data_IF_499682853754
#
_entry.id   IF_499682853754
#
_cell.length_a   1.000
_cell.length_b   1.000
_cell.length_c   1.000
_cell.angle_alpha   90.00
_cell.angle_beta   90.00
_cell.angle_gamma   90.00
#
_symmetry.space_group_name_H-M   'P 1'
#
loop_
_entity.id
_entity.type
_entity.pdbx_description
1 polymer ?
#
# COMPACT_ATOMS: atom_id res chain seq x y z
N UNK A 1 46.40 -32.90 -33.33
CA UNK A 1 44.93 -33.36 -33.21
C UNK A 1 44.57 -33.15 -31.46
N UNK A 2 45.41 -33.32 -30.50
CA UNK A 2 44.84 -33.39 -29.31
C UNK A 2 44.89 -32.14 -28.57
N UNK A 3 45.54 -31.02 -29.49
CA UNK A 3 45.43 -29.47 -28.75
C UNK A 3 44.13 -28.89 -29.28
N UNK A 4 43.22 -29.62 -30.22
CA UNK A 4 42.05 -28.47 -30.73
C UNK A 4 41.01 -29.02 -29.57
N UNK A 5 40.95 -29.99 -28.75
CA UNK A 5 39.87 -30.38 -28.12
C UNK A 5 39.75 -29.65 -26.49
N UNK A 6 41.16 -29.16 -26.47
CA UNK A 6 40.32 -28.62 -25.19
C UNK A 6 40.29 -27.01 -25.11
N UNK A 7 40.19 -26.53 -26.28
CA UNK A 7 40.39 -25.38 -26.62
C UNK A 7 38.33 -24.97 -27.39
N UNK A 8 37.65 -26.42 -27.42
CA UNK A 8 36.53 -26.56 -27.73
C UNK A 8 35.73 -26.47 -26.42
N UNK A 9 36.30 -27.15 -25.21
CA UNK A 9 35.30 -27.76 -24.03
C UNK A 9 36.06 -26.04 -23.12
N UNK A 10 36.69 -25.17 -23.45
CA UNK A 10 36.68 -23.63 -22.99
C UNK A 10 35.44 -22.57 -23.30
N UNK A 11 35.49 -23.26 -24.49
CA UNK A 11 34.20 -21.51 -25.30
C UNK A 11 32.84 -22.45 -24.40
N UNK A 12 32.71 -23.50 -24.38
CA UNK A 12 30.78 -23.82 -23.07
C UNK A 12 30.95 -23.40 -21.88
N UNK A 13 32.22 -22.75 -21.32
CA UNK A 13 31.83 -22.48 -19.61
C UNK A 13 31.41 -20.94 -19.92
N UNK A 14 31.50 -19.62 -21.23
CA UNK A 14 30.95 -18.55 -21.26
C UNK A 14 29.96 -18.49 -21.75
N UNK A 15 29.26 -19.25 -21.95
CA UNK A 15 27.49 -19.11 -21.93
C UNK A 15 27.33 -19.31 -20.38
N UNK A 16 27.51 -19.10 -19.33
CA UNK A 16 27.53 -18.59 -17.93
C UNK A 16 26.08 -17.50 -18.32
N UNK A 17 24.53 -18.32 -18.13
CA UNK A 17 23.56 -17.59 -17.89
C UNK A 17 23.35 -16.17 -17.41
N UNK A 18 23.63 -15.35 -17.76
CA UNK A 18 22.65 -14.20 -17.13
C UNK A 18 21.15 -14.72 -17.50
N UNK A 19 20.73 -15.43 -16.15
CA UNK A 19 19.48 -15.36 -15.35
C UNK A 19 18.74 -14.14 -15.70
N UNK A 20 17.85 -14.11 -16.55
CA UNK A 20 17.13 -13.12 -16.57
C UNK A 20 16.49 -12.97 -15.22
N UNK A 21 16.87 -11.71 -14.92
CA UNK A 21 16.40 -11.58 -12.51
C UNK A 21 15.24 -11.04 -12.70
N UNK A 22 14.71 -11.14 -13.83
CA UNK A 22 13.05 -10.76 -13.57
C UNK A 22 13.17 -8.52 -13.95
N UNK A 23 12.02 -8.39 -14.15
CA UNK A 23 11.65 -6.69 -14.11
C UNK A 23 11.24 -6.54 -12.94
N UNK A 24 11.49 -4.93 -12.65
CA UNK A 24 10.73 -4.44 -11.26
C UNK A 24 9.14 -4.18 -11.33
N UNK A 25 8.59 -4.06 -10.50
CA UNK A 25 7.20 -3.67 -9.98
C UNK A 25 6.80 -2.72 -10.57
N UNK A 26 5.64 -2.03 -10.66
CA UNK A 26 4.90 -0.95 -10.46
C UNK A 26 3.55 -1.09 -9.72
N UNK A 27 3.44 -0.50 -8.26
CA UNK A 27 2.49 -0.88 -7.88
C UNK A 27 1.86 0.81 -8.15
N UNK A 28 -0.12 0.92 -8.02
CA UNK A 28 -0.21 1.98 -7.56
C UNK A 28 -1.47 2.03 -7.03
N UNK A 29 -1.85 2.51 -5.86
CA UNK A 29 -2.38 2.77 -4.83
C UNK A 29 -3.51 3.83 -5.34
N UNK A 30 -4.51 3.77 -4.97
CA UNK A 30 -6.16 4.84 -4.81
C UNK A 30 -6.60 4.40 -3.45
N UNK A 31 -6.61 6.21 -3.11
CA UNK A 31 -7.72 6.46 -2.68
C UNK A 31 -8.99 7.97 -2.93
N UNK A 32 -10.50 7.00 -2.89
CA UNK A 32 -11.29 8.03 -3.15
C UNK A 32 -11.92 8.22 -1.88
N UNK A 33 -12.39 8.98 -2.13
CA UNK A 33 -13.83 10.10 -1.26
C UNK A 33 -14.98 9.97 -1.70
N UNK A 34 -15.80 8.90 -1.40
CA UNK A 34 -17.45 8.93 -1.61
C UNK A 34 -18.34 8.19 -0.63
N UNK A 35 -17.99 9.33 0.28
CA UNK A 35 -18.29 9.39 1.54
C UNK A 35 -19.83 9.75 1.48
N UNK A 36 -20.15 11.37 1.07
CA UNK A 36 -20.68 12.53 1.20
C UNK A 36 -20.30 13.82 1.85
N UNK A 37 -18.89 13.45 2.58
CA UNK A 37 -18.23 14.31 3.68
C UNK A 37 -16.66 14.52 3.30
N UNK A 38 -16.39 15.52 3.25
CA UNK A 38 -14.49 16.00 3.89
C UNK A 38 -14.02 15.16 4.56
N UNK A 39 -13.10 14.52 4.26
CA UNK A 39 -12.01 13.65 4.92
C UNK A 39 -11.26 14.19 5.30
N UNK A 40 -10.43 13.98 6.60
CA UNK A 40 -9.42 13.95 7.03
C UNK A 40 -8.55 12.82 7.84
N UNK A 41 -7.65 12.13 7.32
CA UNK A 41 -7.03 10.53 7.39
C UNK A 41 -6.02 11.21 8.41
N UNK A 42 -5.62 11.53 9.46
CA UNK A 42 -4.42 11.06 10.55
C UNK A 42 -3.88 9.59 10.33
N UNK A 43 -2.67 9.69 9.96
CA UNK A 43 -1.59 8.53 10.08
C UNK A 43 -0.31 8.63 10.65
N UNK A 44 -0.43 7.68 11.74
CA UNK A 44 0.79 7.23 12.73
C UNK A 44 1.24 5.74 12.92
N UNK A 45 2.56 6.13 13.12
CA UNK A 45 2.96 4.65 13.67
C UNK A 45 2.60 4.52 15.15
N UNK A 46 2.13 3.36 15.60
CA UNK A 46 1.92 3.05 17.03
C UNK A 46 2.82 3.19 18.04
N UNK A 47 4.79 3.11 17.19
CA UNK A 47 5.58 3.73 18.23
C UNK A 47 6.02 5.42 18.55
N UNK A 48 5.05 5.86 17.06
CA UNK A 48 5.92 7.32 16.88
C UNK A 48 4.69 8.08 16.96
N UNK A 49 5.36 9.31 17.34
CA UNK A 49 4.78 10.70 17.64
C UNK A 49 4.32 11.51 16.12
N UNK A 50 4.89 11.51 15.31
CA UNK A 50 4.69 11.98 13.67
C UNK A 50 3.74 11.17 12.91
N UNK A 51 2.99 12.13 12.62
CA UNK A 51 1.63 11.86 11.84
C UNK A 51 1.54 12.43 10.68
N UNK A 52 1.33 11.48 9.23
CA UNK A 52 0.85 12.34 8.35
C UNK A 52 0.02 12.38 8.30
N UNK A 53 -1.32 13.58 7.65
CA UNK A 53 -2.54 14.31 7.64
C UNK A 53 -3.05 14.33 6.18
N UNK A 54 -3.62 13.29 5.36
CA UNK A 54 -4.39 13.67 4.37
C UNK A 54 -5.58 14.41 4.25
N UNK A 55 -5.99 15.23 3.73
CA UNK A 55 -7.18 15.65 3.40
C UNK A 55 -7.45 15.42 1.97
N UNK A 56 -9.17 15.07 2.28
CA UNK A 56 -10.04 14.37 0.95
C UNK A 56 -11.10 15.02 0.79
N UNK A 57 -11.73 16.06 -0.09
CA UNK A 57 -13.23 16.49 -0.34
C UNK A 57 -14.21 15.55 -0.84
N UNK A 58 -15.31 15.54 -0.64
CA UNK A 58 -15.97 14.52 -1.08
C UNK A 58 -15.73 14.32 -2.73
N UNK A 59 -16.05 13.27 -3.75
CA UNK A 59 -15.87 13.03 -5.00
C UNK A 59 -14.42 13.12 -4.90
N UNK A 60 -13.45 13.69 -3.85
CA UNK A 60 -11.96 13.50 -4.85
C UNK A 60 -11.17 12.46 -4.39
N UNK A 61 -10.23 11.96 -5.47
CA UNK A 61 -9.48 10.82 -4.99
C UNK A 61 -7.79 11.10 -5.13
N UNK A 62 -6.40 10.22 -4.65
CA UNK A 62 -5.34 10.44 -4.88
C UNK A 62 -4.79 9.60 -5.25
N UNK A 63 -3.44 9.47 -5.81
CA UNK A 63 -3.27 8.25 -5.96
C UNK A 63 -1.74 8.29 -6.04
N UNK A 64 -0.84 7.13 -5.38
CA UNK A 64 0.30 7.25 -5.64
C UNK A 64 0.81 6.17 -6.48
N UNK A 65 1.92 6.55 -6.61
CA UNK A 65 2.94 5.27 -7.72
C UNK A 65 3.73 4.97 -6.97
N UNK A 66 4.28 3.86 -7.07
CA UNK A 66 6.16 3.04 -6.45
C UNK A 66 6.57 2.41 -7.58
N UNK A 67 7.77 2.50 -8.05
CA UNK A 67 8.00 1.57 -8.74
C UNK A 67 9.36 0.74 -7.73
N UNK A 68 9.24 -0.70 -7.71
CA UNK A 68 10.05 -1.01 -7.24
C UNK A 68 11.56 -1.46 -7.92
N UNK A 69 12.58 -1.93 -7.42
CA UNK A 69 13.54 -2.52 -7.96
C UNK A 69 13.18 -3.96 -8.96
N UNK A 70 13.99 -4.23 -9.85
CA UNK A 70 14.20 -5.44 -10.10
C UNK A 70 14.73 -6.12 -9.30
N UNK A 71 14.43 -7.85 -9.29
CA UNK A 71 15.58 -8.38 -8.56
C UNK A 71 17.11 -8.25 -8.75
N UNK A 72 18.19 -8.50 -7.47
CA UNK A 72 17.07 -9.51 -6.42
C UNK A 72 16.58 -8.54 -5.17
N UNK A 73 16.67 -7.29 -5.61
CA UNK A 73 16.31 -6.08 -4.33
C UNK A 73 14.50 -6.20 -4.79
N UNK A 74 13.84 -6.54 -3.86
CA UNK A 74 11.98 -5.80 -4.59
C UNK A 74 11.76 -5.50 -3.30
N UNK A 75 11.24 -4.35 -3.63
CA UNK A 75 10.09 -3.62 -2.37
C UNK A 75 8.76 -3.93 -2.29
N UNK A 76 7.91 -3.80 -1.53
CA UNK A 76 7.04 -4.08 -1.38
C UNK A 76 6.09 -2.69 -1.27
N UNK A 77 5.34 -2.36 -2.16
CA UNK A 77 4.07 -0.89 -1.49
C UNK A 77 2.71 -1.32 -1.38
N UNK A 78 2.06 -1.05 0.04
CA UNK A 78 0.81 -1.33 -0.07
C UNK A 78 0.49 0.20 0.88
N UNK A 79 -0.87 -0.09 1.59
CA UNK A 79 -1.43 1.14 2.09
C UNK A 79 -0.73 1.66 3.50
N UNK A 80 -0.27 0.78 4.32
CA UNK A 80 1.30 1.05 4.73
C UNK A 80 1.82 2.23 4.62
N UNK A 81 2.54 1.63 3.47
CA UNK A 81 3.60 2.63 2.65
C UNK A 81 3.01 4.05 2.13
N UNK A 82 1.44 3.94 1.91
CA UNK A 82 0.87 5.09 1.66
C UNK A 82 0.37 5.83 2.28
N UNK A 83 -0.07 5.09 3.60
CA UNK A 83 -0.64 6.23 4.52
C UNK A 83 1.35 6.63 5.69
N UNK A 84 2.11 6.24 5.43
CA UNK A 84 3.05 5.78 6.38
C UNK A 84 2.79 5.98 8.34
N UNK A 85 2.12 4.85 8.03
CA UNK A 85 1.26 4.76 9.45
C UNK A 85 1.15 3.11 9.01
N UNK A 86 0.86 2.23 10.37
CA UNK A 86 0.17 1.12 10.96
C UNK A 86 -1.33 1.32 11.57
N UNK A 87 -1.94 2.68 11.79
CA UNK A 87 -2.41 3.00 12.24
C UNK A 87 -3.34 4.24 11.53
N UNK A 88 -4.29 4.60 11.27
CA UNK A 88 -4.82 6.00 10.43
C UNK A 88 -6.65 6.06 11.86
N UNK A 89 -6.99 7.44 11.77
CA UNK A 89 -8.17 7.58 12.20
C UNK A 89 -8.49 8.61 11.01
N UNK A 90 -9.84 8.21 10.26
CA UNK A 90 -10.78 9.30 8.96
C UNK A 90 -11.75 10.08 10.59
N UNK A 91 -11.50 11.10 10.31
CA UNK A 91 -12.16 12.05 10.61
C UNK A 91 -12.92 12.71 9.38
N UNK A 92 -14.25 12.15 9.48
CA UNK A 92 -15.38 12.66 8.97
C UNK A 92 -16.20 13.77 8.94
N UNK A 93 -15.76 15.04 8.37
CA UNK A 93 -15.97 16.30 9.25
C UNK A 93 -15.29 16.38 10.33
N UNK A 94 -16.18 16.73 11.16
CA UNK A 94 -16.56 16.81 12.61
C UNK A 94 -17.49 16.12 13.76
N UNK A 95 -18.48 15.14 12.77
CA UNK A 95 -19.35 14.99 13.08
C UNK A 95 -19.02 13.06 13.69
N UNK A 96 -17.77 12.73 13.01
CA UNK A 96 -17.41 10.90 13.14
C UNK A 96 -16.26 10.48 12.61
N UNK A 97 -15.56 9.85 13.26
CA UNK A 97 -14.51 9.10 12.91
C UNK A 97 -14.38 7.61 13.35
N UNK A 98 -13.53 7.07 12.22
CA UNK A 98 -13.18 5.74 12.29
C UNK A 98 -11.91 5.31 12.66
N UNK A 99 -11.43 4.15 13.16
CA UNK A 99 -9.97 4.33 13.38
C UNK A 99 -9.66 2.52 12.99
N UNK A 100 -8.69 2.82 11.95
CA UNK A 100 -8.50 1.44 11.44
C UNK A 100 -6.72 1.30 11.78
N UNK A 101 -6.49 0.50 12.41
CA UNK A 101 -4.91 -0.68 12.87
C UNK A 101 -4.55 -1.59 11.93
N UNK A 102 -3.67 -1.95 11.49
CA UNK A 102 -2.82 -2.91 10.62
C UNK A 102 -3.78 -4.08 11.43
N UNK A 103 -4.16 -4.80 9.83
CA UNK A 103 -4.61 -6.58 10.03
C UNK A 103 -3.67 -7.04 9.79
N UNK A 104 -3.21 -8.37 10.57
CA UNK A 104 -1.98 -9.07 9.62
C UNK A 104 -2.26 -10.98 9.80
N UNK A 105 -3.77 -11.00 11.01
CA UNK A 105 -3.94 -12.36 10.69
C UNK A 105 -5.09 -12.64 9.83
N UNK A 106 -5.51 -11.91 9.02
CA UNK A 106 -6.07 -12.37 7.80
C UNK A 106 -7.60 -12.78 7.80
N UNK A 107 -7.56 -13.13 9.21
CA UNK A 107 -9.11 -13.64 10.13
C UNK A 107 -10.41 -13.06 9.82
N UNK A 108 -10.46 -11.99 9.49
CA UNK A 108 -11.73 -10.83 9.16
C UNK A 108 -12.04 -10.52 7.46
N UNK A 109 -13.00 -10.64 7.65
CA UNK A 109 -13.44 -9.01 6.20
C UNK A 109 -13.85 -8.15 6.25
N UNK A 110 -13.26 -7.73 7.44
CA UNK A 110 -13.71 -6.10 8.02
C UNK A 110 -12.97 -5.52 6.79
N UNK A 111 -13.38 -4.12 6.30
CA UNK A 111 -13.38 -3.45 5.14
C UNK A 111 -12.16 -2.12 5.89
N UNK A 112 -10.81 -2.03 5.99
CA UNK A 112 -9.93 -1.67 6.25
C UNK A 112 -8.89 -1.81 5.14
N UNK A 113 -8.26 -0.36 4.98
CA UNK A 113 -7.66 -0.33 4.33
C UNK A 113 -6.14 -1.04 4.62
N UNK A 114 -5.65 -0.48 5.37
CA UNK A 114 -4.70 -1.49 5.93
C UNK A 114 -4.51 -3.47 6.46
N UNK A 115 -5.44 -3.88 5.64
CA UNK A 115 -5.62 -5.34 5.84
C UNK A 115 -4.98 -5.77 4.42
N UNK A 116 -3.50 -6.10 4.77
CA UNK A 116 -2.33 -6.31 3.76
C UNK A 116 -3.09 -8.03 3.03
N UNK A 117 -4.23 -8.30 3.94
CA UNK A 117 -5.04 -9.77 3.05
C UNK A 117 -5.71 -10.14 2.14
N UNK A 118 -6.30 -8.43 2.18
CA UNK A 118 -7.15 -8.21 1.22
C UNK A 118 -6.17 -7.25 -0.08
N UNK A 119 -5.98 -5.63 0.62
CA UNK A 119 -4.79 -5.36 -0.41
C UNK A 119 -3.18 -5.57 -0.56
N UNK A 120 -3.22 -6.50 -1.51
CA UNK A 120 -1.62 -7.28 -2.12
C UNK A 120 -1.61 -7.08 -3.60
N UNK A 121 -2.46 -6.15 -4.11
CA UNK A 121 -1.82 -6.61 -5.24
C UNK A 121 -1.20 -5.23 -5.67
N UNK A 122 -0.78 -5.20 -6.98
CA UNK A 122 -0.34 -3.99 -7.93
C UNK A 122 -1.19 -2.71 -7.97
N UNK A 123 -2.11 -3.40 -8.45
CA UNK A 123 -3.14 -1.82 -8.68
C UNK A 123 -4.11 -2.11 -7.36
N UNK A 124 -4.34 -1.09 -6.61
CA UNK A 124 -5.50 -1.23 -5.78
C UNK A 124 -5.95 -0.17 -5.60
N UNK A 125 -7.15 -0.16 -4.67
CA UNK A 125 -8.39 1.22 -5.06
C UNK A 125 -9.38 0.61 -3.77
N UNK A 126 -8.90 1.74 -2.32
CA UNK A 126 -9.52 2.08 -1.73
C UNK A 126 -10.94 3.02 -1.64
N UNK A 127 -12.14 2.99 -1.51
CA UNK A 127 -12.80 4.07 -1.35
C UNK A 127 -13.98 4.19 -0.27
N UNK A 128 -13.66 5.06 0.04
CA UNK A 128 -14.16 5.45 1.43
C UNK A 128 -15.79 6.21 0.76
N UNK A 129 -16.61 5.60 1.52
CA UNK A 129 -17.69 5.14 1.35
C UNK A 129 -19.36 6.05 2.34
N UNK A 130 -20.50 6.04 1.83
CA UNK A 130 -21.56 6.87 2.74
C UNK A 130 -21.71 5.29 4.11
N UNK A 131 -21.71 4.12 3.76
CA UNK A 131 -21.74 3.20 4.54
C UNK A 131 -20.44 3.23 5.70
N UNK A 132 -19.24 3.44 5.38
CA UNK A 132 -18.56 3.46 6.29
C UNK A 132 -18.49 4.99 7.25
N UNK A 133 -19.09 5.98 6.65
CA UNK A 133 -19.55 6.83 7.74
C UNK A 133 -20.73 6.58 8.56
N UNK A 134 -21.67 5.59 8.23
CA UNK A 134 -23.05 5.51 8.62
C UNK A 134 -22.20 5.16 9.78
N UNK A 135 -21.43 3.87 9.99
CA UNK A 135 -20.77 2.79 10.44
C UNK A 135 -19.53 3.64 11.44
N UNK A 136 -19.19 4.61 11.21
CA UNK A 136 -18.24 5.49 12.12
C UNK A 136 -18.86 5.42 13.48
N UNK A 137 -17.88 5.90 14.45
CA UNK A 137 -18.27 6.60 15.95
C UNK A 137 -18.75 7.97 16.04
N UNK A 138 -19.68 8.08 16.57
CA UNK A 138 -19.87 10.09 16.99
C UNK A 138 -18.41 10.14 17.73
N UNK A 139 -18.32 11.79 17.51
CA UNK A 139 -17.14 12.24 18.19
C UNK A 139 -17.34 13.57 18.90
N UNK A 140 -19.21 13.74 19.04
CA UNK A 140 -19.50 15.23 19.67
C UNK A 140 -18.95 16.36 19.06
N UNK A 141 -18.97 16.80 18.07
CA UNK A 141 -17.94 17.92 17.98
C UNK A 141 -16.22 17.85 17.69
N UNK A 142 -15.91 17.19 18.26
CA UNK A 142 -14.40 16.58 18.88
C UNK A 142 -13.51 15.56 18.43
N UNK A 143 -13.23 15.93 16.83
CA UNK A 143 -12.62 14.38 16.64
C UNK A 143 -11.28 14.89 16.48
N UNK A 144 -10.81 15.62 16.98
CA UNK A 144 -9.34 16.14 17.07
C UNK A 144 -8.11 15.35 17.95
#
# INVERSE_FOLDING_TARGET
MKNLLTFIFLLTLLNGCGTDQGEGKNYIFTLVNSSGYDIRIDSFFSSEEDTEIIALRNGEEITKQFNSPAPPIQEYYSYISFFQGDSIVINYGNEKQQIFVIETNCNGNERNPLNICIYDEQQETFTFTEEDFENATPCDGDCN
#
